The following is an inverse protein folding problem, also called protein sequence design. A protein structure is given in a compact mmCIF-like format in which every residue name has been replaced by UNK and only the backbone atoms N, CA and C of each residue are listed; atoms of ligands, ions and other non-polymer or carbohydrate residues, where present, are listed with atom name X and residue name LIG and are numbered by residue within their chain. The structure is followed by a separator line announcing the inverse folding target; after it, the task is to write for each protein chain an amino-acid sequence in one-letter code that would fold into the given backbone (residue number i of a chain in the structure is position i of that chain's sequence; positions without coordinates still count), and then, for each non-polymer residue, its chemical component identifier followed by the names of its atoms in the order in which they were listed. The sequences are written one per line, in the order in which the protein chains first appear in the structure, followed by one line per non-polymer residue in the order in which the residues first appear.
data_IF_258576613153
#
_entry.id   IF_258576613153
#
_cell.length_a   1.000
_cell.length_b   1.000
_cell.length_c   1.000
_cell.angle_alpha   90.00
_cell.angle_beta   90.00
_cell.angle_gamma   90.00
#
_symmetry.space_group_name_H-M   'P 1'
#
loop_
_entity.id
_entity.type
_entity.pdbx_description
1 polymer ?
#
# COMPACT_ATOMS: atom_id res chain seq x y z
N UNK A 1 3.55 19.73 -0.67
CA UNK A 1 3.63 18.88 -2.19
C UNK A 1 4.32 18.12 -1.57
N UNK A 2 4.14 16.74 -1.85
CA UNK A 2 5.08 15.72 -2.10
C UNK A 2 4.31 15.31 -3.60
N UNK A 3 5.25 15.28 -4.69
CA UNK A 3 5.36 15.16 -6.07
C UNK A 3 5.14 14.03 -6.52
N UNK A 4 4.07 13.05 -5.88
CA UNK A 4 3.29 11.88 -6.13
C UNK A 4 2.01 12.25 -7.08
N UNK A 5 2.16 13.24 -8.33
CA UNK A 5 0.51 13.21 -8.83
C UNK A 5 0.74 11.59 -9.54
N UNK A 6 -0.68 11.51 -9.95
CA UNK A 6 -0.85 10.15 -10.17
C UNK A 6 -0.47 10.07 -11.78
N UNK A 7 0.28 10.77 -12.49
CA UNK A 7 0.96 10.15 -13.43
C UNK A 7 2.37 9.90 -13.43
N UNK A 8 2.96 9.68 -11.94
CA UNK A 8 3.85 9.43 -11.50
C UNK A 8 3.92 8.12 -10.74
N UNK A 9 2.68 6.90 -10.88
CA UNK A 9 2.46 5.81 -10.56
C UNK A 9 2.62 4.82 -11.55
N UNK A 10 3.41 4.17 -11.25
CA UNK A 10 3.95 2.69 -12.65
C UNK A 10 2.65 2.32 -12.71
N UNK A 11 2.44 1.91 -13.93
CA UNK A 11 1.24 1.09 -14.35
C UNK A 11 1.56 0.19 -15.53
N UNK A 12 0.85 -1.32 -15.50
CA UNK A 12 1.13 -2.44 -16.21
C UNK A 12 -0.14 -2.80 -16.81
N UNK A 13 -0.15 -3.40 -17.77
CA UNK A 13 -1.54 -3.75 -18.65
C UNK A 13 -2.00 -5.18 -17.93
N UNK A 14 -3.12 -4.72 -17.83
CA UNK A 14 -3.79 -5.74 -17.10
C UNK A 14 -4.14 -7.13 -17.63
N UNK A 15 -4.47 -8.36 -17.03
CA UNK A 15 -4.75 -9.80 -18.08
C UNK A 15 -6.15 -9.44 -18.31
N UNK A 16 -6.84 -10.12 -19.28
CA UNK A 16 -7.89 -9.34 -20.11
C UNK A 16 -9.29 -9.96 -19.07
N UNK A 17 -8.72 -11.36 -18.56
CA UNK A 17 -9.89 -12.16 -17.86
C UNK A 17 -9.99 -11.05 -16.48
N UNK A 18 -9.13 -10.50 -15.80
CA UNK A 18 -9.10 -9.96 -15.02
C UNK A 18 -9.93 -8.52 -15.17
N UNK A 19 -9.34 -8.26 -16.32
CA UNK A 19 -10.27 -6.52 -16.68
C UNK A 19 -11.43 -6.99 -17.02
N UNK A 20 -12.49 -7.95 -17.04
CA UNK A 20 -13.54 -8.45 -16.73
C UNK A 20 -14.67 -7.55 -15.66
N UNK A 21 -13.69 -7.70 -14.04
CA UNK A 21 -14.43 -7.77 -13.42
C UNK A 21 -14.57 -5.94 -12.65
N UNK A 22 -14.01 -5.68 -13.70
CA UNK A 22 -14.10 -3.84 -13.74
C UNK A 22 -15.19 -3.31 -14.84
N UNK A 23 -16.10 -4.06 -15.09
CA UNK A 23 -17.11 -4.01 -16.29
C UNK A 23 -18.42 -2.89 -15.49
N UNK A 24 -18.20 -1.44 -15.78
CA UNK A 24 -19.08 -1.10 -14.83
C UNK A 24 -18.74 -0.03 -13.62
N UNK A 25 -17.22 -0.49 -13.51
CA UNK A 25 -16.23 0.36 -12.98
C UNK A 25 -16.41 2.00 -13.58
N UNK A 26 -15.89 3.26 -12.41
CA UNK A 26 -15.30 4.67 -13.05
C UNK A 26 -13.92 4.23 -13.32
N UNK A 27 -13.41 5.62 -14.42
CA UNK A 27 -12.22 5.31 -15.20
C UNK A 27 -11.10 5.36 -14.29
N UNK A 28 -11.04 6.26 -12.86
CA UNK A 28 -10.07 6.71 -11.49
C UNK A 28 -10.04 4.82 -10.93
N UNK A 29 -10.95 4.17 -10.84
CA UNK A 29 -10.60 3.04 -10.31
C UNK A 29 -9.84 2.13 -11.02
N UNK A 30 -10.33 1.94 -12.75
CA UNK A 30 -9.14 1.46 -13.49
C UNK A 30 -8.01 1.55 -12.99
N UNK A 31 -7.59 2.90 -13.37
CA UNK A 31 -6.50 3.39 -13.56
C UNK A 31 -5.55 3.24 -12.09
N UNK A 32 -6.48 2.97 -11.02
CA UNK A 32 -5.77 2.27 -9.84
C UNK A 32 -5.48 0.90 -9.82
N UNK A 33 -6.44 0.36 -10.64
CA UNK A 33 -6.37 -1.22 -10.58
C UNK A 33 -5.34 -1.76 -11.69
N UNK A 34 -5.07 -0.76 -12.12
CA UNK A 34 -3.70 -0.98 -13.18
C UNK A 34 -2.00 -0.75 -12.49
N UNK A 35 -2.20 -0.03 -11.38
CA UNK A 35 -0.93 0.35 -10.54
C UNK A 35 -0.10 -1.23 -10.51
N UNK A 36 1.39 -0.77 -11.10
CA UNK A 36 2.13 -1.79 -10.91
C UNK A 36 2.88 -2.24 -9.54
N UNK A 37 2.44 -3.21 -9.03
CA UNK A 37 2.70 -3.79 -7.55
C UNK A 37 3.75 -4.71 -7.85
N UNK A 38 5.09 -4.92 -6.78
CA UNK A 38 5.90 -5.94 -6.41
C UNK A 38 5.38 -7.16 -6.53
N UNK A 39 5.34 -8.07 -7.34
CA UNK A 39 5.30 -9.36 -7.40
C UNK A 39 6.38 -10.31 -6.74
N UNK A 40 6.13 -10.67 -5.66
CA UNK A 40 7.36 -11.93 -4.91
C UNK A 40 7.11 -12.92 -5.29
N UNK A 41 8.00 -14.42 -4.71
CA UNK A 41 7.72 -15.48 -4.49
C UNK A 41 7.07 -15.20 -2.82
N UNK A 42 6.91 -16.52 -2.80
CA UNK A 42 6.56 -16.81 -1.23
C UNK A 42 7.33 -16.97 0.33
N UNK A 43 9.19 -16.53 -0.08
CA UNK A 43 9.82 -16.29 0.52
C UNK A 43 10.09 -14.72 0.56
N UNK A 44 9.64 -13.69 -0.03
CA UNK A 44 9.60 -12.88 -0.24
C UNK A 44 10.78 -12.00 -1.51
N UNK A 45 11.12 -13.08 -2.17
CA UNK A 45 11.66 -12.65 -3.52
C UNK A 45 11.14 -11.78 -4.71
N UNK A 46 11.60 -11.00 -5.28
CA UNK A 46 11.18 -10.09 -6.30
C UNK A 46 11.48 -11.01 -7.39
N UNK A 47 9.75 -11.26 -8.45
CA UNK A 47 9.89 -11.97 -9.84
C UNK A 47 9.70 -11.01 -10.68
N UNK A 48 8.82 -9.96 -10.03
CA UNK A 48 8.45 -8.71 -11.71
C UNK A 48 7.26 -7.51 -11.00
N UNK A 49 6.92 -6.99 -12.01
CA UNK A 49 5.69 -5.76 -11.78
C UNK A 49 4.82 -7.10 -11.90
N UNK A 50 3.41 -7.03 -11.37
CA UNK A 50 2.48 -7.54 -11.31
C UNK A 50 1.52 -6.16 -11.68
N UNK A 51 0.05 -6.09 -12.34
CA UNK A 51 -0.68 -5.20 -11.96
C UNK A 51 -1.93 -5.19 -10.51
N UNK A 52 -2.03 -4.25 -9.97
CA UNK A 52 -2.72 -4.43 -8.32
C UNK A 52 -4.06 -5.58 -8.62
N UNK A 53 -4.95 -5.36 -10.03
CA UNK A 53 -5.65 -6.27 -10.00
C UNK A 53 -5.37 -7.63 -10.12
N UNK A 54 -4.48 -8.06 -10.76
CA UNK A 54 -4.30 -9.55 -11.30
C UNK A 54 -3.62 -9.64 -10.00
N UNK A 55 -3.00 -8.77 -8.98
CA UNK A 55 -2.50 -9.60 -8.02
C UNK A 55 -3.45 -9.64 -6.66
N UNK A 56 -5.01 -9.38 -7.23
CA UNK A 56 -5.91 -9.96 -5.86
C UNK A 56 -7.06 -10.42 -7.14
N UNK A 57 -6.76 -10.66 -8.10
CA UNK A 57 -7.63 -12.03 -8.47
C UNK A 57 -7.93 -13.33 -8.58
N UNK A 58 -9.63 -13.87 -7.94
CA UNK A 58 -8.82 -15.36 -7.72
C UNK A 58 -8.31 -15.34 -6.97
N UNK A 59 -7.52 -16.66 -6.61
CA UNK A 59 -6.52 -17.10 -5.78
C UNK A 59 -5.64 -15.99 -5.43
N UNK A 60 -5.19 -14.92 -6.19
CA UNK A 60 -4.25 -13.57 -6.13
C UNK A 60 -2.76 -14.27 -6.43
N UNK A 61 -2.40 -13.51 -6.23
CA UNK A 61 -0.52 -13.69 -6.46
C UNK A 61 0.00 -13.07 -5.66
N UNK A 62 1.33 -13.61 -4.76
CA UNK A 62 2.21 -13.03 -4.14
C UNK A 62 2.68 -11.60 -4.32
N UNK A 63 2.02 -10.91 -3.35
CA UNK A 63 3.17 -9.67 -3.99
C UNK A 63 2.84 -8.98 -2.37
N UNK A 64 4.09 -8.21 -2.55
CA UNK A 64 4.80 -7.46 -1.84
C UNK A 64 3.22 -6.15 -0.75
N UNK A 65 3.07 -5.87 0.27
CA UNK A 65 2.21 -5.09 1.32
C UNK A 65 2.56 -4.69 2.38
N UNK A 66 1.91 -3.56 2.96
CA UNK A 66 2.39 -2.84 3.78
C UNK A 66 1.11 -3.07 5.00
N UNK A 67 1.27 -3.16 5.95
CA UNK A 67 0.19 -1.97 6.87
C UNK A 67 0.65 -1.01 8.19
N UNK A 68 0.08 0.06 8.39
CA UNK A 68 0.96 0.52 8.97
C UNK A 68 -0.40 1.19 10.24
N UNK A 69 0.19 1.16 11.24
CA UNK A 69 -0.42 1.54 13.12
C UNK A 69 -0.10 3.14 13.31
N UNK A 70 -1.25 3.63 13.10
CA UNK A 70 -0.47 5.05 13.73
C UNK A 70 -1.21 5.27 14.57
N UNK A 71 -0.01 6.24 15.92
CA UNK A 71 -0.19 6.50 17.05
C UNK A 71 -0.28 7.96 17.37
N UNK A 72 -1.50 8.70 18.09
CA UNK A 72 -0.99 9.56 18.03
C UNK A 72 -0.38 9.86 20.09
N UNK A 73 0.16 11.41 20.27
CA UNK A 73 0.89 11.60 21.32
C UNK A 73 0.08 11.01 22.91
N UNK A 74 -0.63 10.32 22.85
CA UNK A 74 -1.52 9.52 23.89
C UNK A 74 -1.44 8.12 23.82
N UNK A 75 -1.27 7.86 22.79
CA UNK A 75 -0.97 6.30 22.67
C UNK A 75 -2.37 5.40 22.04
N UNK A 76 -3.06 6.62 21.35
CA UNK A 76 -4.53 6.16 20.80
C UNK A 76 -3.91 5.51 19.25
N UNK A 77 -4.39 4.54 19.35
CA UNK A 77 -4.91 4.15 17.56
C UNK A 77 -5.51 4.82 16.63
N UNK A 78 -4.82 5.03 15.30
CA UNK A 78 -5.97 5.73 14.17
C UNK A 78 -6.76 4.01 13.41
N UNK A 79 -8.09 4.04 13.63
CA UNK A 79 -8.39 3.27 12.76
C UNK A 79 -9.14 4.04 11.70
N UNK A 80 -9.27 3.27 10.62
CA UNK A 80 -9.88 3.45 9.19
C UNK A 80 -10.79 3.25 8.96
N UNK A 81 -11.99 3.71 8.76
CA UNK A 81 -13.33 3.03 8.29
C UNK A 81 -13.30 2.88 6.63
N UNK A 82 -13.27 1.36 5.92
CA UNK A 82 -12.82 1.83 4.30
C UNK A 82 -14.26 2.62 4.37
N UNK A 83 -14.11 3.09 2.61
CA UNK A 83 -14.97 3.22 1.43
C UNK A 83 -15.12 2.46 1.31
N UNK A 84 -17.21 2.65 0.59
CA UNK A 84 -17.68 1.91 0.29
C UNK A 84 -17.56 1.48 -0.91
N UNK A 85 -16.81 2.38 -1.69
CA UNK A 85 -16.31 1.92 -3.03
C UNK A 85 -15.19 1.12 -3.33
N UNK A 86 -14.67 0.32 -2.23
CA UNK A 86 -13.33 -0.36 -2.45
C UNK A 86 -13.41 -1.43 -2.94
N UNK A 87 -12.83 -2.23 -3.71
CA UNK A 87 -13.33 -3.43 -4.39
C UNK A 87 -13.10 -4.55 -3.55
N UNK A 88 -12.07 -4.76 -2.80
CA UNK A 88 -12.03 -5.76 -1.59
C UNK A 88 -12.04 -4.92 -0.61
N UNK A 89 -12.97 -5.85 0.91
CA UNK A 89 -13.40 -5.50 1.85
C UNK A 89 -14.09 -3.90 2.06
N UNK A 90 -14.98 -3.88 1.68
CA UNK A 90 -15.91 -2.17 1.92
C UNK A 90 -16.67 -2.24 2.75
N UNK A 91 -16.59 -0.96 3.32
CA UNK A 91 -16.99 -0.28 4.70
C UNK A 91 -16.56 -1.38 6.37
N UNK A 92 -15.28 -1.94 6.20
CA UNK A 92 -14.80 -3.05 6.91
C UNK A 92 -14.21 -1.95 7.68
N UNK A 93 -14.11 -1.97 9.04
CA UNK A 93 -13.14 -1.21 9.85
C UNK A 93 -11.43 -2.15 9.91
N UNK A 94 -10.77 -1.32 9.66
CA UNK A 94 -9.17 -1.60 9.39
C UNK A 94 -8.31 -0.86 10.01
N UNK A 95 -7.32 -1.40 10.51
CA UNK A 95 -6.24 -0.18 11.00
C UNK A 95 -5.99 0.84 10.07
N UNK A 96 -4.72 1.96 10.59
CA UNK A 96 -4.80 3.30 10.10
C UNK A 96 -4.94 2.97 8.16
N UNK A 97 -3.89 2.32 8.08
CA UNK A 97 -3.53 2.09 6.37
C UNK A 97 -2.94 1.21 6.23
N UNK A 98 -3.48 0.46 4.75
CA UNK A 98 -2.63 -0.86 4.18
C UNK A 98 -2.59 -0.43 2.83
N UNK A 99 -1.53 -0.74 2.04
CA UNK A 99 -1.45 -0.89 0.73
C UNK A 99 -0.34 -1.36 0.10
N UNK A 100 0.15 -1.17 -1.07
CA UNK A 100 1.18 -1.97 -1.48
C UNK A 100 2.58 -0.90 -1.91
N UNK A 101 3.36 -1.62 -1.73
CA UNK A 101 5.09 -0.37 -2.73
C UNK A 101 4.57 -1.04 -3.99
N UNK A 102 4.67 0.06 -4.90
CA UNK A 102 4.91 0.12 -6.24
C UNK A 102 6.53 -0.87 -6.69
N UNK A 103 5.91 -1.12 -7.91
CA UNK A 103 7.38 -1.51 -8.55
C UNK A 103 8.03 -0.24 -9.64
N UNK A 104 8.94 0.20 -8.54
CA UNK A 104 9.80 1.30 -8.90
C UNK A 104 10.72 1.50 -7.91
N UNK A 105 12.48 2.35 -8.96
CA UNK A 105 13.17 2.19 -7.80
C UNK A 105 13.12 2.68 -6.45
N UNK A 106 12.33 3.93 -6.04
CA UNK A 106 12.15 4.67 -4.96
C UNK A 106 11.43 3.43 -3.87
N UNK A 107 10.27 2.65 -4.20
CA UNK A 107 9.62 2.06 -3.37
C UNK A 107 10.33 0.58 -3.23
N UNK A 108 11.02 0.27 -4.14
CA UNK A 108 11.91 -1.04 -4.11
C UNK A 108 13.40 -1.21 -3.36
N UNK A 109 13.69 -0.32 -2.73
CA UNK A 109 14.46 0.24 -2.04
C UNK A 109 14.98 -0.93 -0.92
N UNK A 110 15.60 -1.66 -0.23
CA UNK A 110 15.31 -2.56 0.76
C UNK A 110 15.53 -2.21 1.83
N UNK A 111 17.17 -1.61 1.93
CA UNK A 111 17.81 -1.22 2.95
C UNK A 111 16.99 -0.06 3.44
N UNK A 112 17.00 -0.58 5.41
CA UNK A 112 16.14 0.14 6.22
C UNK A 112 14.87 0.11 5.79
N UNK A 113 14.12 -0.91 4.73
CA UNK A 113 13.08 -0.76 4.60
C UNK A 113 12.31 0.16 3.92
N UNK A 114 13.07 1.22 3.39
CA UNK A 114 12.77 2.50 2.98
C UNK A 114 12.24 2.76 1.78
N UNK A 115 11.94 1.23 0.93
CA UNK A 115 11.05 1.44 -0.25
C UNK A 115 9.23 1.11 0.39
N UNK A 116 9.24 0.56 1.20
CA UNK A 116 8.16 0.60 2.13
C UNK A 116 7.58 1.18 2.86
N UNK A 117 9.03 2.21 3.56
CA UNK A 117 8.12 3.08 3.95
C UNK A 117 7.76 4.64 3.63
N UNK A 118 8.97 4.85 2.23
CA UNK A 118 8.26 5.68 1.17
C UNK A 118 6.95 5.19 0.86
N UNK A 119 6.33 4.14 -0.05
CA UNK A 119 5.07 3.82 0.02
C UNK A 119 4.05 4.20 0.73
N UNK A 120 4.26 3.95 2.72
CA UNK A 120 3.61 4.16 3.71
C UNK A 120 3.27 5.91 3.75
N UNK A 121 3.95 6.54 3.23
CA UNK A 121 3.84 7.84 3.10
C UNK A 121 3.36 8.65 2.07
N UNK A 122 3.45 8.07 0.72
CA UNK A 122 2.66 8.32 -0.03
C UNK A 122 0.99 7.86 0.24
N UNK A 123 0.72 6.78 1.18
CA UNK A 123 -0.62 6.43 0.84
C UNK A 123 -1.29 7.20 2.63
N UNK A 124 -0.74 7.30 2.73
CA UNK A 124 -1.22 8.05 4.29
C UNK A 124 -1.32 9.32 3.86
N UNK A 125 -0.74 10.43 2.75
CA UNK A 125 -1.34 11.55 1.89
C UNK A 125 -2.19 11.39 1.33
N UNK A 126 -2.12 10.35 0.31
CA UNK A 126 -3.86 10.06 -0.37
C UNK A 126 -4.52 9.72 0.29
N UNK A 127 -4.33 8.67 1.36
CA UNK A 127 -5.83 8.03 1.68
C UNK A 127 -6.23 9.01 2.97
N UNK A 128 -5.71 9.77 3.94
CA UNK A 128 -5.53 9.82 5.27
C UNK A 128 -5.62 11.65 5.20
N UNK A 129 -4.75 12.14 3.77
CA UNK A 129 -4.43 13.41 4.03
C UNK A 129 -3.18 14.36 4.91
N UNK A 130 -2.86 13.34 5.56
CA UNK A 130 -1.42 13.60 5.95
C UNK A 130 -0.51 13.49 5.44
N UNK A 131 0.15 14.52 5.47
CA UNK A 131 1.56 15.44 5.21
C UNK A 131 2.36 15.05 5.51
N UNK A 132 3.19 14.38 4.31
CA UNK A 132 4.96 13.76 4.96
C UNK A 132 5.64 14.42 5.80
N UNK A 133 5.71 15.68 5.71
CA UNK A 133 6.22 16.37 6.80
C UNK A 133 5.74 15.80 8.55
N UNK A 134 4.57 15.62 8.42
CA UNK A 134 4.40 15.20 9.73
C UNK A 134 4.40 13.79 10.38
N UNK A 135 4.64 12.83 9.24
CA UNK A 135 5.32 11.68 9.42
C UNK A 135 7.02 11.01 8.59
N UNK A 136 7.57 11.95 9.21
CA UNK A 136 9.21 12.08 8.75
C UNK A 136 9.49 10.47 9.01
N UNK A 137 10.31 9.63 7.92
CA UNK A 137 10.79 8.85 7.53
C UNK A 137 11.38 7.79 8.14
N UNK A 138 12.43 8.45 9.72
CA UNK A 138 13.08 8.26 10.52
C UNK A 138 11.91 7.66 11.48
N UNK A 139 10.95 8.04 11.82
CA UNK A 139 9.89 7.60 13.04
C UNK A 139 9.11 6.26 12.68
N UNK A 140 9.34 5.94 11.34
CA UNK A 140 8.52 4.21 11.05
C UNK A 140 9.58 3.11 11.64
N UNK A 141 8.73 2.75 12.26
CA UNK A 141 9.30 1.60 13.20
C UNK A 141 8.97 0.25 12.36
N UNK A 142 9.65 -0.41 12.03
CA UNK A 142 9.21 -2.10 11.69
C UNK A 142 8.60 -2.65 12.64
N UNK A 143 7.67 -3.25 12.69
CA UNK A 143 7.29 -4.55 13.68
C UNK A 143 7.96 -5.73 13.01
N UNK A 144 8.52 -6.45 12.98
CA UNK A 144 9.18 -7.40 12.50
C UNK A 144 8.83 -8.78 14.27
N UNK A 145 8.47 -9.56 14.05
CA UNK A 145 8.47 -10.55 15.03
C UNK A 145 9.61 -10.81 16.46
N UNK A 146 10.59 -9.83 16.30
CA UNK A 146 11.73 -10.17 17.23
C UNK A 146 11.73 -8.70 17.75
N UNK A 147 10.87 -7.85 17.45
CA UNK A 147 11.36 -6.31 18.23
C UNK A 147 10.11 -5.59 18.43
N UNK A 148 9.12 -5.94 19.03
CA UNK A 148 7.63 -5.99 19.92
C UNK A 148 8.67 -4.58 20.73
N UNK A 149 7.90 -3.32 20.98
CA UNK A 149 9.11 -2.64 22.14
C UNK A 149 7.82 -2.85 23.18
N UNK A 150 8.56 -3.04 24.28
CA UNK A 150 7.93 -2.98 25.36
C UNK A 150 7.75 -1.58 26.01
N UNK A 151 6.08 -1.63 26.06
CA UNK A 151 5.87 -0.30 26.38
C UNK A 151 6.44 0.06 27.33
N UNK A 152 6.97 1.65 27.49
CA UNK A 152 7.41 2.07 29.19
C UNK A 152 6.05 2.10 29.78
N UNK A 153 6.40 1.07 31.34
CA UNK A 153 5.22 1.66 32.40
C UNK A 153 5.54 3.25 32.87
#
# INVERSE_FOLDING_TARGET
MSGYGIEDVPTIQMESDASSALDGSDSVQESLMAEAVIQVTEHDEVIGPISKLDSHFQVGKYHRAFSVLLFDSSGRLLLQKRASHKITFPSVWANSCCSHPLYSEEEMELKDALGVKRAAIRKLEQELGIHPSQVPIEKFRLCNKDKVPSTPG
#
